data_IF_215479904575
#
_entry.id   IF_215479904575
#
_cell.length_a   1.000
_cell.length_b   1.000
_cell.length_c   1.000
_cell.angle_alpha   90.00
_cell.angle_beta   90.00
_cell.angle_gamma   90.00
#
_symmetry.space_group_name_H-M   'P 1'
#
loop_
_entity.id
_entity.type
_entity.pdbx_description
1 polymer ?
#
# COMPACT_ATOMS: atom_id res chain seq x y z
N UNK A 1 42.17 -36.04 -39.69
CA UNK A 1 42.89 -36.09 -38.33
C UNK A 1 42.35 -36.66 -37.21
N UNK A 2 42.80 -37.92 -36.79
CA UNK A 2 42.36 -38.46 -35.70
C UNK A 2 43.11 -38.26 -34.27
N UNK A 3 42.78 -38.13 -33.61
CA UNK A 3 43.32 -38.54 -31.79
C UNK A 3 42.21 -38.38 -31.21
N UNK A 4 42.19 -39.87 -30.36
CA UNK A 4 41.69 -40.43 -29.56
C UNK A 4 41.48 -39.87 -27.73
N UNK A 5 40.47 -40.34 -27.20
CA UNK A 5 39.56 -41.32 -26.11
C UNK A 5 40.34 -40.78 -25.22
N UNK A 6 40.27 -40.94 -23.69
CA UNK A 6 39.15 -41.88 -22.80
C UNK A 6 38.31 -41.40 -21.65
N UNK A 7 37.69 -42.16 -21.49
CA UNK A 7 37.15 -42.55 -20.06
C UNK A 7 35.86 -41.31 -19.67
N UNK A 8 34.34 -43.15 -19.03
CA UNK A 8 33.78 -42.61 -18.00
C UNK A 8 32.85 -41.78 -17.73
N UNK A 9 31.88 -41.56 -17.53
CA UNK A 9 30.54 -43.11 -17.10
C UNK A 9 30.02 -42.51 -15.51
N UNK A 10 28.93 -41.88 -15.70
CA UNK A 10 28.66 -41.67 -14.55
C UNK A 10 26.60 -41.34 -14.94
N UNK A 11 25.36 -42.47 -14.90
CA UNK A 11 24.32 -42.60 -15.06
C UNK A 11 23.70 -41.54 -13.89
N UNK A 12 23.18 -40.27 -14.23
CA UNK A 12 22.19 -39.58 -13.67
C UNK A 12 20.74 -39.30 -13.77
N UNK A 13 19.62 -39.48 -13.55
CA UNK A 13 18.45 -39.51 -13.58
C UNK A 13 18.20 -38.39 -13.14
N UNK A 14 18.17 -37.28 -14.44
CA UNK A 14 17.35 -35.95 -13.67
C UNK A 14 15.89 -36.12 -14.20
N UNK A 15 15.56 -36.46 -12.70
CA UNK A 15 13.81 -36.50 -12.73
C UNK A 15 13.72 -34.88 -12.80
N UNK A 16 12.89 -34.26 -13.93
CA UNK A 16 12.40 -33.15 -13.86
C UNK A 16 10.66 -33.39 -13.28
N UNK A 17 10.49 -32.77 -12.24
CA UNK A 17 9.39 -32.82 -11.17
C UNK A 17 8.78 -31.00 -11.97
N UNK A 18 7.86 -31.58 -12.83
CA UNK A 18 6.60 -30.21 -13.10
C UNK A 18 5.99 -30.19 -11.82
N UNK A 19 6.13 -29.33 -11.54
CA UNK A 19 5.00 -28.65 -10.59
C UNK A 19 3.82 -27.80 -10.86
N UNK A 20 2.96 -29.01 -11.64
CA UNK A 20 1.11 -28.40 -11.87
C UNK A 20 0.50 -28.14 -10.78
N UNK A 21 0.91 -26.93 -10.83
CA UNK A 21 -0.32 -26.07 -9.95
C UNK A 21 -1.51 -26.13 -10.58
N UNK A 22 -2.33 -26.50 -10.15
CA UNK A 22 -3.72 -26.45 -10.41
C UNK A 22 -4.40 -25.20 -9.47
N UNK A 23 -4.75 -24.48 -10.09
CA UNK A 23 -5.62 -23.34 -9.44
C UNK A 23 -6.97 -24.09 -9.26
N UNK A 24 -7.55 -24.33 -7.90
CA UNK A 24 -9.06 -24.64 -7.87
C UNK A 24 -9.95 -23.70 -8.82
N UNK A 25 -10.85 -23.42 -8.74
CA UNK A 25 -12.09 -22.22 -9.38
C UNK A 25 -11.91 -22.05 -11.05
N UNK A 26 -11.99 -22.95 -11.74
CA UNK A 26 -13.09 -22.94 -12.99
C UNK A 26 -13.75 -23.84 -13.33
N UNK A 27 -15.07 -24.50 -13.33
CA UNK A 27 -15.91 -24.72 -13.85
C UNK A 27 -17.36 -24.39 -13.65
N UNK A 28 -17.79 -23.89 -14.74
CA UNK A 28 -18.67 -23.38 -15.54
C UNK A 28 -19.49 -24.58 -16.62
N UNK A 29 -20.51 -25.37 -16.27
CA UNK A 29 -21.51 -25.53 -17.43
C UNK A 29 -20.68 -26.77 -18.34
N UNK A 30 -21.23 -27.67 -18.27
CA UNK A 30 -22.64 -28.53 -19.68
C UNK A 30 -23.32 -29.48 -19.41
N UNK A 31 -24.22 -29.29 -19.82
CA UNK A 31 -25.45 -30.36 -19.31
C UNK A 31 -25.57 -31.64 -20.31
N UNK A 32 -25.53 -33.05 -19.87
CA UNK A 32 -26.58 -33.88 -20.26
C UNK A 32 -26.22 -35.18 -20.09
N UNK A 33 -27.03 -36.29 -19.84
CA UNK A 33 -27.40 -37.36 -20.07
C UNK A 33 -26.64 -38.56 -18.92
N UNK A 34 -28.02 -39.57 -18.48
CA UNK A 34 -27.89 -40.60 -17.97
C UNK A 34 -26.86 -41.62 -17.98
N UNK A 35 -25.93 -42.55 -17.55
CA UNK A 35 -26.28 -43.78 -17.10
C UNK A 35 -25.29 -44.51 -16.46
N UNK A 36 -26.39 -45.64 -15.81
CA UNK A 36 -25.07 -47.22 -14.87
C UNK A 36 -24.49 -46.63 -13.92
N UNK A 37 -25.22 -47.36 -12.72
CA UNK A 37 -24.47 -47.90 -11.64
C UNK A 37 -23.51 -48.15 -11.60
N UNK A 38 -22.47 -47.94 -10.49
CA UNK A 38 -21.27 -49.07 -10.06
C UNK A 38 -21.66 -48.60 -8.32
N UNK A 39 -21.69 -49.85 -8.16
CA UNK A 39 -21.87 -50.35 -6.64
C UNK A 39 -20.08 -50.39 -6.20
N UNK A 40 -19.37 -49.94 -5.54
CA UNK A 40 -18.18 -49.86 -4.94
C UNK A 40 -18.27 -49.93 -3.73
N UNK A 41 -17.97 -51.32 -2.71
CA UNK A 41 -18.50 -51.46 -1.25
C UNK A 41 -16.85 -50.83 -0.50
N UNK A 42 -16.98 -49.84 0.19
CA UNK A 42 -16.05 -49.61 1.18
C UNK A 42 -15.87 -50.32 2.57
N UNK A 43 -15.15 -50.91 3.13
CA UNK A 43 -15.50 -50.66 4.09
C UNK A 43 -14.35 -49.92 5.28
N UNK A 44 -15.06 -49.64 6.18
CA UNK A 44 -13.89 -48.69 7.24
C UNK A 44 -12.68 -49.54 8.01
N UNK A 45 -11.78 -49.72 8.13
CA UNK A 45 -10.58 -49.89 8.62
C UNK A 45 -9.68 -48.27 9.31
N UNK A 46 -10.40 -48.70 10.87
CA UNK A 46 -9.67 -47.54 11.42
C UNK A 46 -7.82 -47.35 11.00
N UNK A 47 -7.90 -45.67 10.93
CA UNK A 47 -6.29 -45.53 11.04
C UNK A 47 -6.44 -44.46 11.72
N UNK A 48 -6.14 -44.16 13.08
CA UNK A 48 -5.84 -43.36 14.22
C UNK A 48 -4.34 -42.83 13.70
N UNK A 49 -4.75 -41.42 12.44
CA UNK A 49 -3.77 -40.01 12.15
C UNK A 49 -3.47 -39.77 13.68
N UNK A 50 -2.22 -39.85 14.41
CA UNK A 50 -1.76 -39.24 15.69
C UNK A 50 -0.73 -37.99 14.52
N UNK A 51 -1.41 -36.87 14.84
CA UNK A 51 -0.15 -35.56 14.68
C UNK A 51 0.34 -35.32 15.57
N UNK A 52 1.77 -35.97 15.23
CA UNK A 52 2.72 -35.45 16.36
C UNK A 52 3.24 -34.24 16.08
N UNK A 53 3.13 -32.88 16.25
CA UNK A 53 3.69 -31.64 16.18
C UNK A 53 5.32 -31.80 17.05
N UNK A 54 6.41 -31.77 15.98
CA UNK A 54 7.42 -31.65 16.81
C UNK A 54 8.15 -30.27 16.71
N UNK A 55 7.84 -29.44 17.78
CA UNK A 55 8.60 -28.32 17.98
C UNK A 55 9.78 -28.13 17.67
N UNK A 56 10.65 -27.81 16.91
CA UNK A 56 11.87 -27.48 17.13
C UNK A 56 12.29 -26.14 17.78
N UNK A 57 12.37 -26.66 19.24
CA UNK A 57 13.39 -25.48 19.91
C UNK A 57 14.71 -25.08 19.40
N UNK A 58 14.66 -24.35 18.49
CA UNK A 58 16.32 -23.50 18.60
C UNK A 58 16.64 -22.85 19.56
N UNK A 59 17.30 -23.37 20.88
CA UNK A 59 18.08 -23.29 21.88
C UNK A 59 19.23 -22.42 21.54
N UNK A 60 18.97 -20.76 21.62
CA UNK A 60 20.40 -20.10 21.55
C UNK A 60 21.16 -20.16 22.61
N UNK A 61 22.27 -20.54 22.25
CA UNK A 61 23.73 -20.78 23.44
C UNK A 61 23.98 -19.64 23.31
N UNK A 62 23.63 -18.33 24.11
CA UNK A 62 24.72 -17.68 24.01
C UNK A 62 25.88 -17.49 25.38
N UNK A 63 27.30 -17.83 24.97
CA UNK A 63 28.28 -18.00 25.35
C UNK A 63 28.76 -16.72 26.15
N UNK A 64 28.12 -16.19 27.36
CA UNK A 64 29.28 -15.29 27.87
C UNK A 64 30.95 -15.27 28.35
N UNK A 65 31.17 -14.35 27.64
CA UNK A 65 33.18 -14.38 27.80
C UNK A 65 32.93 -12.98 28.44
N UNK A 66 33.43 -12.84 29.42
CA UNK A 66 33.66 -11.61 30.31
C UNK A 66 35.45 -11.76 30.17
N UNK A 67 35.52 -10.38 29.12
CA UNK A 67 37.20 -9.55 28.96
C UNK A 67 37.36 -8.26 29.93
N UNK A 68 37.67 -8.48 30.98
CA UNK A 68 37.78 -7.52 31.55
C UNK A 68 39.53 -6.47 30.85
N UNK A 69 39.10 -5.22 30.50
CA UNK A 69 40.35 -4.55 30.19
C UNK A 69 40.31 -2.63 29.96
N UNK A 70 40.99 -2.80 31.32
CA UNK A 70 40.57 -1.39 31.86
C UNK A 70 41.82 -0.48 30.61
N UNK A 71 41.15 0.28 30.21
CA UNK A 71 42.17 1.61 29.74
C UNK A 71 41.55 2.93 30.08
N UNK A 72 41.70 3.87 30.85
CA UNK A 72 41.29 5.07 31.29
C UNK A 72 41.98 6.06 30.47
N UNK A 73 40.70 6.72 29.83
CA UNK A 73 41.28 7.62 28.77
C UNK A 73 40.49 9.11 28.98
N UNK A 74 40.57 9.68 29.70
CA UNK A 74 40.20 11.14 30.15
C UNK A 74 39.76 12.05 29.00
N UNK A 75 38.73 12.31 28.38
CA UNK A 75 38.20 13.50 27.70
C UNK A 75 37.86 15.17 28.58
N UNK A 76 38.94 15.91 28.04
CA UNK A 76 38.84 17.09 28.37
C UNK A 76 37.65 17.71 27.60
N UNK A 77 36.65 18.48 28.81
CA UNK A 77 35.60 18.48 27.98
C UNK A 77 35.88 19.98 27.50
N UNK A 78 35.84 20.18 26.64
CA UNK A 78 36.04 21.67 25.63
C UNK A 78 33.86 21.68 25.14
N UNK A 79 33.60 22.64 26.24
CA UNK A 79 32.41 23.26 26.25
C UNK A 79 32.29 24.03 25.07
N UNK A 80 32.14 23.28 23.59
CA UNK A 80 31.59 24.14 22.44
C UNK A 80 30.37 23.65 22.33
N UNK A 81 29.04 25.15 22.76
CA UNK A 81 28.07 25.27 22.42
C UNK A 81 28.11 24.86 20.77
N UNK A 82 27.95 24.05 20.31
CA UNK A 82 27.12 23.54 19.27
C UNK A 82 25.69 23.85 19.53
N UNK A 83 25.04 25.35 18.68
CA UNK A 83 23.62 25.54 18.38
C UNK A 83 23.32 24.84 17.47
N UNK A 84 23.36 23.10 17.53
CA UNK A 84 22.89 22.38 17.12
C UNK A 84 21.59 21.76 17.26
N UNK A 85 20.38 22.41 16.56
CA UNK A 85 18.92 21.54 16.13
C UNK A 85 18.66 20.76 17.29
N UNK A 86 18.38 21.16 18.97
CA UNK A 86 18.08 19.96 19.11
C UNK A 86 16.20 20.10 19.35
N UNK A 87 15.62 19.44 18.82
CA UNK A 87 14.42 19.34 18.52
C UNK A 87 13.79 20.89 17.98
N UNK A 88 13.68 20.84 16.67
CA UNK A 88 12.10 21.34 16.17
C UNK A 88 11.14 20.26 16.34
N UNK A 89 10.56 20.70 17.52
CA UNK A 89 9.50 19.97 17.78
C UNK A 89 8.86 20.62 16.57
N UNK A 90 8.23 19.50 15.68
CA UNK A 90 7.11 19.53 14.94
C UNK A 90 5.57 20.02 15.65
N UNK A 91 5.91 21.37 16.47
CA UNK A 91 4.56 21.90 17.16
C UNK A 91 3.84 22.92 16.04
N UNK A 92 3.08 21.50 15.70
CA UNK A 92 1.52 22.13 15.01
C UNK A 92 1.39 23.62 15.81
N UNK A 93 1.15 24.52 15.33
CA UNK A 93 0.39 25.48 16.27
C UNK A 93 -0.98 24.96 16.33
N UNK A 94 -1.06 24.91 17.42
CA UNK A 94 -2.27 24.35 18.09
C UNK A 94 -3.90 25.65 17.30
N UNK A 95 -4.29 25.06 15.91
CA UNK A 95 -5.09 25.49 15.13
C UNK A 95 -5.37 25.52 14.26
N UNK A 96 -3.60 24.71 13.64
CA UNK A 96 -3.79 24.11 12.26
C UNK A 96 -4.24 22.59 11.74
N UNK A 97 -4.77 21.73 12.95
CA UNK A 97 -5.25 20.66 12.78
C UNK A 97 -6.30 19.89 13.82
N UNK A 98 -6.80 19.42 13.47
CA UNK A 98 -7.75 18.71 14.79
C UNK A 98 -8.61 18.03 14.35
N UNK A 99 -10.04 17.77 15.33
CA UNK A 99 -10.86 16.30 14.51
C UNK A 99 -12.77 17.17 15.35
N UNK A 100 -13.30 16.51 14.34
CA UNK A 100 -14.76 17.08 14.58
C UNK A 100 -15.67 15.87 13.91
N UNK A 101 -17.00 15.50 14.16
CA UNK A 101 -17.62 14.13 13.74
C UNK A 101 -18.56 14.82 12.32
N UNK A 102 -18.19 13.73 11.76
CA UNK A 102 -19.29 13.62 10.41
C UNK A 102 -20.24 12.61 10.42
N UNK A 103 -21.32 12.81 10.74
CA UNK A 103 -22.43 11.82 10.48
C UNK A 103 -22.58 10.79 9.23
N UNK A 104 -21.67 9.98 9.41
CA UNK A 104 -22.23 8.96 8.76
C UNK A 104 -20.61 8.41 7.70
N UNK A 105 -19.85 8.96 8.29
CA UNK A 105 -18.42 8.96 7.77
C UNK A 105 -17.81 7.24 7.94
N UNK A 106 -17.90 7.30 9.46
CA UNK A 106 -17.45 5.66 9.70
C UNK A 106 -18.12 4.81 9.00
N UNK A 107 -19.54 4.74 7.46
CA UNK A 107 -19.90 4.12 7.53
C UNK A 107 -18.76 4.08 6.38
N UNK A 108 -18.56 5.30 5.47
CA UNK A 108 -17.82 5.90 4.14
C UNK A 108 -16.22 5.33 4.65
N UNK A 109 -15.69 4.84 5.81
CA UNK A 109 -14.49 4.97 5.59
C UNK A 109 -14.58 3.58 5.61
N UNK A 110 -15.86 2.45 6.07
CA UNK A 110 -15.58 0.93 5.87
C UNK A 110 -15.64 0.71 4.48
N UNK A 111 -16.80 1.44 3.54
CA UNK A 111 -17.07 1.03 1.78
C UNK A 111 -15.46 1.71 1.16
N UNK A 112 -14.54 2.47 1.82
CA UNK A 112 -13.16 2.67 1.26
C UNK A 112 -12.07 1.10 1.36
N UNK A 113 -12.64 0.93 2.65
CA UNK A 113 -11.75 -0.11 3.34
C UNK A 113 -12.18 -1.70 2.56
N UNK A 114 -13.56 -1.57 2.62
CA UNK A 114 -14.29 -2.77 1.46
C UNK A 114 -13.65 -2.81 0.18
N UNK A 115 -13.69 -1.46 -0.53
CA UNK A 115 -13.00 -1.61 -1.90
C UNK A 115 -11.65 -1.68 -2.27
N UNK A 116 -11.05 -2.27 -0.84
CA UNK A 116 -9.02 -2.28 -1.03
C UNK A 116 -8.36 -1.13 -0.53
N UNK A 117 -8.91 -0.23 0.31
CA UNK A 117 -8.59 0.91 0.60
C UNK A 117 -7.85 0.48 2.37
N UNK A 118 -6.68 0.98 2.32
CA UNK A 118 -5.97 0.93 3.55
C UNK A 118 -6.11 2.84 4.65
N UNK A 119 -4.89 2.86 6.02
CA UNK A 119 -5.02 4.20 6.76
C UNK A 119 -4.28 4.78 5.69
N UNK A 120 -3.79 4.66 4.60
CA UNK A 120 -3.11 6.13 4.45
C UNK A 120 -4.25 6.44 3.05
N UNK A 121 -5.00 5.36 2.42
CA UNK A 121 -5.86 6.12 1.73
C UNK A 121 -7.23 7.15 2.19
N UNK A 122 -7.45 6.37 3.24
CA UNK A 122 -8.60 7.23 4.16
C UNK A 122 -7.93 8.36 4.80
N UNK A 123 -6.30 8.36 5.23
CA UNK A 123 -5.55 9.91 5.97
C UNK A 123 -5.73 10.77 4.20
N UNK A 124 -5.22 9.87 2.91
CA UNK A 124 -5.63 11.22 2.10
C UNK A 124 -7.09 11.63 2.07
N UNK A 125 -7.93 10.90 1.67
CA UNK A 125 -9.20 10.93 1.05
C UNK A 125 -10.08 11.84 2.23
N UNK A 126 -9.03 11.77 3.75
CA UNK A 126 -10.39 12.65 4.47
C UNK A 126 -9.38 13.89 4.37
N UNK A 127 -8.22 14.33 4.31
CA UNK A 127 -7.73 15.67 3.48
C UNK A 127 -8.22 16.07 2.61
N UNK A 128 -8.71 15.79 1.77
CA UNK A 128 -8.74 16.38 0.04
C UNK A 128 -10.19 16.36 0.11
N UNK A 129 -11.26 15.93 1.24
CA UNK A 129 -12.84 16.33 1.50
C UNK A 129 -13.02 16.14 2.44
N UNK A 130 -14.14 16.67 3.40
CA UNK A 130 -14.78 16.82 4.50
C UNK A 130 -15.31 14.73 4.90
N UNK A 131 -16.74 14.41 3.74
CA UNK A 131 -16.66 13.35 2.95
C UNK A 131 -16.56 11.90 2.62
N UNK A 132 -15.43 11.93 2.08
CA UNK A 132 -14.71 11.27 1.38
C UNK A 132 -15.50 11.42 0.15
N UNK A 133 -15.88 12.02 -0.37
CA UNK A 133 -17.12 11.94 -1.66
C UNK A 133 -16.69 12.75 -2.83
N UNK A 134 -17.54 12.75 -3.82
CA UNK A 134 -16.92 12.94 -5.10
C UNK A 134 -17.90 14.23 -5.63
N UNK A 135 -18.52 14.65 -4.92
CA UNK A 135 -19.86 15.60 -5.16
C UNK A 135 -19.43 17.21 -4.96
N UNK A 136 -18.04 17.32 -4.87
CA UNK A 136 -17.26 18.60 -5.32
C UNK A 136 -17.32 19.06 -6.62
N UNK A 137 -17.46 20.28 -7.49
CA UNK A 137 -17.17 20.71 -8.63
C UNK A 137 -16.72 20.08 -9.49
N UNK A 138 -17.09 19.22 -10.55
CA UNK A 138 -16.81 18.68 -11.18
C UNK A 138 -15.32 18.81 -11.74
N UNK A 139 -13.88 18.44 -11.77
CA UNK A 139 -12.86 18.48 -11.75
C UNK A 139 -12.34 19.15 -11.02
N UNK A 140 -12.72 19.52 -10.11
CA UNK A 140 -12.35 20.56 -8.74
C UNK A 140 -12.09 21.79 -9.61
N UNK A 141 -13.16 22.10 -10.28
CA UNK A 141 -12.71 23.55 -11.33
C UNK A 141 -11.81 23.49 -12.02
N UNK A 142 -11.17 22.60 -12.37
CA UNK A 142 -9.41 22.15 -13.45
C UNK A 142 -10.22 21.58 -14.74
N UNK A 143 -9.13 21.53 -15.07
CA UNK A 143 -9.57 21.20 -17.19
C UNK A 143 -7.67 20.45 -17.46
N UNK A 144 -8.09 19.49 -18.52
CA UNK A 144 -6.65 19.05 -19.20
C UNK A 144 -6.47 17.93 -18.00
N UNK A 145 -5.09 18.30 -17.87
CA UNK A 145 -4.01 16.96 -16.80
C UNK A 145 -4.03 17.63 -15.30
N UNK A 146 -4.56 18.45 -15.17
CA UNK A 146 -4.91 19.46 -13.72
C UNK A 146 -6.68 18.34 -13.26
N UNK A 147 -7.53 18.22 -14.35
CA UNK A 147 -8.05 18.37 -13.96
C UNK A 147 -8.54 16.64 -12.67
N UNK A 148 -9.44 17.12 -12.12
CA UNK A 148 -9.03 16.04 -10.48
C UNK A 148 -10.75 15.05 -10.41
N UNK A 149 -10.04 13.81 -10.01
CA UNK A 149 -11.24 12.95 -9.80
C UNK A 149 -11.31 11.93 -8.60
N UNK A 150 -11.85 11.18 -8.19
CA UNK A 150 -12.69 10.67 -7.52
C UNK A 150 -12.19 11.03 -5.80
N UNK A 151 -12.41 10.32 -4.59
CA UNK A 151 -12.27 10.60 -3.33
C UNK A 151 -11.06 11.50 -3.25
N UNK A 152 -10.14 10.94 -3.79
CA UNK A 152 -8.55 11.53 -3.47
C UNK A 152 -8.11 12.68 -4.13
N UNK A 153 -8.96 13.07 -5.39
CA UNK A 153 -8.87 14.34 -6.32
C UNK A 153 -7.97 13.99 -6.78
N UNK A 154 -7.34 12.93 -7.63
CA UNK A 154 -6.03 12.44 -8.37
C UNK A 154 -6.41 13.13 -9.67
N UNK A 155 -5.25 14.12 -10.02
CA UNK A 155 -5.14 15.10 -11.43
C UNK A 155 -4.89 14.08 -12.31
N UNK A 156 -5.75 14.01 -13.48
CA UNK A 156 -5.34 13.90 -14.89
C UNK A 156 -4.45 13.08 -15.66
N UNK A 157 -3.14 14.18 -15.56
CA UNK A 157 -1.55 13.55 -15.36
C UNK A 157 -1.06 12.73 -14.92
N UNK A 158 -1.04 12.51 -13.29
CA UNK A 158 -0.89 11.11 -12.59
C UNK A 158 -1.73 10.09 -13.10
N UNK A 159 -2.92 9.94 -13.29
CA UNK A 159 -3.85 8.91 -13.40
C UNK A 159 -3.54 8.62 -15.11
N UNK A 160 -3.55 8.99 -16.50
CA UNK A 160 -3.10 8.67 -17.64
C UNK A 160 -1.37 7.97 -17.80
N UNK A 161 -0.88 8.84 -16.88
CA UNK A 161 0.76 8.13 -17.03
C UNK A 161 0.75 6.83 -16.29
N UNK A 162 0.06 6.46 -15.43
CA UNK A 162 0.37 5.43 -14.12
C UNK A 162 -0.85 4.64 -13.67
N UNK A 163 -1.48 4.91 -13.87
CA UNK A 163 -3.17 3.99 -13.39
C UNK A 163 -3.38 3.12 -15.14
N UNK A 164 -3.63 2.05 -14.25
CA UNK A 164 -3.37 1.02 -15.75
C UNK A 164 -4.63 1.10 -16.23
N UNK A 165 -6.16 1.37 -15.88
CA UNK A 165 -7.03 1.68 -16.64
C UNK A 165 -7.05 3.02 -17.61
N UNK A 166 -6.14 4.10 -17.49
CA UNK A 166 -5.54 5.31 -18.32
C UNK A 166 -4.27 5.63 -18.73
N UNK A 167 -3.57 4.51 -18.61
CA UNK A 167 -1.92 4.74 -18.84
C UNK A 167 -2.05 4.78 -20.74
N UNK A 168 -1.55 5.50 -20.92
CA UNK A 168 -1.21 6.35 -22.47
C UNK A 168 -2.00 6.91 -23.29
N UNK A 169 -2.82 7.18 -22.16
CA UNK A 169 -4.50 8.02 -22.63
C UNK A 169 -3.41 9.36 -22.82
N UNK A 170 -4.61 10.34 -23.87
CA UNK A 170 -4.05 11.45 -24.27
C UNK A 170 -4.63 12.41 -23.32
N UNK A 171 -4.05 13.74 -22.54
CA UNK A 171 -4.90 14.45 -22.01
C UNK A 171 -6.18 14.99 -21.82
N UNK A 172 -6.76 15.60 -23.84
CA UNK A 172 -7.94 15.32 -24.53
C UNK A 172 -8.62 14.15 -23.69
N UNK A 173 -8.74 13.14 -23.98
CA UNK A 173 -8.89 12.25 -22.94
C UNK A 173 -9.81 12.48 -21.55
N UNK A 174 -9.37 13.47 -20.91
CA UNK A 174 -9.85 13.52 -19.04
C UNK A 174 -10.77 13.18 -18.84
N UNK A 175 -11.86 13.23 -19.89
CA UNK A 175 -13.17 12.80 -18.93
C UNK A 175 -13.47 11.24 -19.21
N UNK A 176 -12.82 10.77 -20.04
CA UNK A 176 -12.51 8.86 -19.00
C UNK A 176 -12.15 8.83 -17.16
N UNK A 177 -11.62 9.88 -16.85
CA UNK A 177 -11.70 9.85 -15.19
C UNK A 177 -12.74 9.96 -14.41
N UNK A 178 -14.07 10.42 -15.00
CA UNK A 178 -14.87 10.55 -14.42
C UNK A 178 -15.57 9.49 -13.78
N UNK A 179 -15.32 8.27 -14.51
CA UNK A 179 -15.58 6.83 -13.59
C UNK A 179 -15.08 6.57 -12.25
N UNK A 180 -13.98 7.21 -12.46
CA UNK A 180 -14.02 7.22 -10.33
C UNK A 180 -14.58 8.10 -9.86
N UNK A 181 -15.64 8.91 -10.05
CA UNK A 181 -16.30 9.57 -9.40
C UNK A 181 -17.54 8.48 -9.14
N UNK A 182 -18.06 7.50 -9.45
CA UNK A 182 -18.99 6.82 -9.25
C UNK A 182 -18.14 5.34 -8.77
N UNK A 183 -17.27 4.75 -9.43
CA UNK A 183 -16.70 3.66 -9.02
C UNK A 183 -15.30 3.80 -8.00
N UNK A 184 -15.61 3.29 -6.90
CA UNK A 184 -14.55 3.34 -5.91
C UNK A 184 -13.80 2.38 -5.75
N UNK A 185 -13.78 1.17 -6.46
CA UNK A 185 -12.93 0.20 -6.51
C UNK A 185 -12.08 0.38 -7.55
N UNK A 186 -11.80 1.13 -8.48
CA UNK A 186 -11.65 1.76 -9.63
C UNK A 186 -10.59 3.21 -9.12
N UNK A 187 -11.32 3.60 -8.15
CA UNK A 187 -10.34 5.12 -7.83
C UNK A 187 -9.34 4.72 -6.87
N UNK A 188 -9.54 3.41 -5.79
CA UNK A 188 -8.49 2.82 -4.91
C UNK A 188 -6.96 2.76 -5.73
N UNK A 189 -7.70 1.34 -6.84
CA UNK A 189 -7.11 0.87 -7.72
C UNK A 189 -6.03 2.08 -8.56
N UNK A 190 -6.42 2.80 -9.14
CA UNK A 190 -6.17 3.75 -9.80
C UNK A 190 -5.11 4.67 -9.06
N UNK A 191 -5.43 4.68 -7.77
CA UNK A 191 -4.61 5.35 -6.44
C UNK A 191 -3.37 4.82 -6.24
N UNK A 192 -3.50 3.32 -6.38
CA UNK A 192 -2.25 2.68 -5.88
C UNK A 192 -1.24 1.89 -6.90
N UNK A 193 -2.10 1.62 -7.93
CA UNK A 193 -1.21 2.05 -9.35
C UNK A 193 -0.29 3.01 -9.45
N UNK A 194 -0.92 4.12 -9.09
CA UNK A 194 -0.42 5.39 -9.65
C UNK A 194 1.08 5.41 -8.45
N UNK A 195 0.99 4.92 -7.27
CA UNK A 195 1.82 5.00 -6.39
C UNK A 195 2.96 3.66 -6.31
N UNK A 196 2.68 3.05 -6.82
CA UNK A 196 3.61 1.83 -7.24
C UNK A 196 4.35 2.14 -8.69
N UNK A 197 3.75 3.17 -9.23
CA UNK A 197 4.55 3.32 -10.49
C UNK A 197 5.78 4.60 -10.16
N UNK A 198 5.17 5.72 -9.04
CA UNK A 198 5.88 6.59 -9.22
C UNK A 198 6.61 6.55 -7.82
N UNK A 199 6.53 5.19 -7.01
CA UNK A 199 7.23 5.55 -5.45
C UNK A 199 6.60 6.65 -4.85
N UNK A 200 6.32 5.94 -3.61
CA UNK A 200 5.69 7.26 -2.47
C UNK A 200 6.16 8.60 -2.75
N UNK A 201 7.44 9.16 -2.46
CA UNK A 201 7.51 10.77 -2.73
C UNK A 201 7.48 11.53 -3.93
N UNK A 202 7.45 10.74 -4.85
CA UNK A 202 7.00 11.42 -6.13
C UNK A 202 5.70 11.13 -6.81
N UNK A 203 4.87 9.91 -6.29
CA UNK A 203 3.87 10.24 -6.11
C UNK A 203 3.10 11.25 -5.31
N UNK A 204 3.41 11.75 -4.36
CA UNK A 204 3.06 12.61 -3.37
C UNK A 204 2.56 14.27 -3.74
N UNK A 205 4.25 14.03 -4.57
CA UNK A 205 4.47 15.58 -5.13
C UNK A 205 3.58 15.67 -6.87
N UNK A 206 3.38 14.65 -7.82
CA UNK A 206 2.47 14.32 -7.98
C UNK A 206 1.30 14.42 -8.70
N UNK A 207 0.85 14.46 -7.23
CA UNK A 207 -0.40 14.12 -6.59
C UNK A 207 -0.82 15.41 -6.40
N UNK A 208 0.16 16.43 -5.83
CA UNK A 208 -0.08 17.86 -5.02
C UNK A 208 0.06 18.56 -6.39
N UNK A 209 1.32 18.22 -7.44
CA UNK A 209 1.84 19.91 -7.91
C UNK A 209 2.12 19.30 -9.64
N UNK A 210 1.15 18.20 -10.10
CA UNK A 210 1.00 17.39 -11.16
C UNK A 210 2.70 16.81 -11.92
N UNK A 211 2.49 17.54 -13.06
CA UNK A 211 3.96 16.91 -13.82
C UNK A 211 5.41 17.94 -13.29
N UNK A 212 5.29 19.11 -12.87
CA UNK A 212 6.29 19.34 -12.27
C UNK A 212 6.87 19.25 -11.09
N UNK A 213 5.43 18.73 -10.31
CA UNK A 213 5.66 17.76 -8.71
C UNK A 213 6.63 16.69 -8.95
N UNK A 214 6.52 15.55 -9.98
CA UNK A 214 6.96 14.71 -10.36
C UNK A 214 8.64 15.03 -11.02
N UNK A 215 8.67 16.08 -11.49
CA UNK A 215 10.23 16.78 -11.20
C UNK A 215 10.76 17.27 -10.76
N UNK A 216 10.00 17.85 -9.46
CA UNK A 216 10.73 18.23 -8.47
C UNK A 216 10.19 17.99 -6.76
N UNK A 217 10.20 16.63 -6.60
CA UNK A 217 9.48 15.91 -5.93
C UNK A 217 9.27 16.64 -3.78
N UNK A 218 10.48 17.68 -3.92
CA UNK A 218 10.96 17.73 -2.67
C UNK A 218 10.77 19.21 -2.12
N UNK A 219 9.95 19.97 -2.64
CA UNK A 219 9.17 21.17 -2.10
C UNK A 219 8.66 21.34 -0.99
N UNK A 220 8.80 22.53 -0.38
CA UNK A 220 7.85 22.45 0.73
C UNK A 220 6.92 22.54 1.17
N UNK A 221 5.82 22.85 0.05
CA UNK A 221 4.21 22.80 -0.03
C UNK A 221 4.26 20.68 -0.34
N UNK A 222 4.93 20.24 -1.00
CA UNK A 222 4.69 18.76 -1.30
C UNK A 222 5.11 18.54 0.12
N UNK A 223 5.91 19.23 0.89
CA UNK A 223 6.54 18.31 2.24
C UNK A 223 5.69 18.58 2.92
N UNK A 224 5.03 19.35 3.38
CA UNK A 224 4.28 20.31 3.93
C UNK A 224 2.56 19.31 3.57
N UNK A 225 2.08 19.31 2.58
CA UNK A 225 0.85 18.00 2.88
C UNK A 225 0.98 16.57 3.38
N UNK A 226 2.72 16.42 2.55
CA UNK A 226 3.26 14.19 2.95
C UNK A 226 3.13 14.63 4.46
N UNK A 227 3.13 15.72 5.52
CA UNK A 227 3.19 15.76 6.93
C UNK A 227 1.68 15.54 7.44
N UNK A 228 0.91 16.33 6.68
CA UNK A 228 -0.61 16.49 6.70
C UNK A 228 -1.26 14.61 6.92
N UNK A 229 -0.92 14.08 5.50
CA UNK A 229 -1.54 13.11 5.80
C UNK A 229 -0.94 12.45 7.07
N UNK A 230 0.31 12.31 6.59
CA UNK A 230 1.13 11.37 7.84
C UNK A 230 0.91 11.65 9.15
N UNK A 231 0.18 12.94 9.79
CA UNK A 231 -0.15 13.07 11.14
C UNK A 231 -1.49 12.58 11.51
N UNK A 232 -2.43 12.97 9.90
CA UNK A 232 -4.15 12.34 9.79
C UNK A 232 -4.16 10.44 9.74
N UNK A 233 -3.12 10.12 9.52
CA UNK A 233 -2.70 8.90 9.10
C UNK A 233 -2.28 8.25 10.72
N UNK A 234 -1.78 8.86 11.46
CA UNK A 234 -1.18 8.68 12.66
C UNK A 234 -2.53 8.81 13.73
N UNK A 235 -3.33 9.58 13.55
CA UNK A 235 -4.75 9.39 14.34
C UNK A 235 -5.44 8.38 14.28
N UNK A 236 -5.75 8.17 12.79
CA UNK A 236 -6.09 6.73 12.44
C UNK A 236 -6.01 5.58 13.07
N UNK A 237 -4.54 5.66 12.95
CA UNK A 237 -3.69 4.42 13.57
C UNK A 237 -3.74 4.23 15.10
N UNK A 238 -3.72 5.27 15.56
CA UNK A 238 -3.83 5.46 17.34
C UNK A 238 -4.75 4.76 18.17
N UNK A 239 -5.78 4.67 17.13
CA UNK A 239 -7.36 3.82 18.05
C UNK A 239 -8.12 3.31 17.00
N UNK A 240 -8.49 1.83 16.64
CA UNK A 240 -8.92 1.14 15.71
C UNK A 240 -10.56 2.00 15.55
N UNK A 241 -10.86 2.03 16.60
CA UNK A 241 -12.47 2.93 16.32
C UNK A 241 -12.20 4.38 15.09
N UNK A 242 -11.03 4.57 15.20
CA UNK A 242 -10.65 5.42 14.34
C UNK A 242 -11.46 5.37 12.67
N UNK A 243 -10.73 3.72 12.47
CA UNK A 243 -11.47 3.71 11.70
C UNK A 243 -13.36 3.23 11.13
N UNK A 244 -13.75 3.14 11.99
CA UNK A 244 -15.42 2.41 12.03
C UNK A 244 -16.25 3.89 12.44
N UNK A 245 -15.79 4.78 13.28
CA UNK A 245 -16.20 5.90 13.50
C UNK A 245 -16.25 7.08 12.67
N UNK A 246 -17.35 8.02 13.10
CA UNK A 246 -17.65 9.42 12.38
C UNK A 246 -16.33 10.31 13.08
N UNK A 247 -15.75 10.38 12.92
CA UNK A 247 -14.32 11.15 13.47
C UNK A 247 -13.41 11.13 12.55
N UNK A 248 -13.89 13.05 11.87
CA UNK A 248 -12.69 13.43 10.95
C UNK A 248 -11.27 13.63 12.05
N UNK A 249 -10.44 14.01 11.17
CA UNK A 249 -9.18 14.35 11.23
C UNK A 249 -8.64 15.08 10.35
N UNK A 250 -7.97 16.34 10.99
CA UNK A 250 -7.96 17.31 9.45
C UNK A 250 -6.97 18.41 9.81
N UNK A 251 -6.22 18.43 8.86
CA UNK A 251 -4.70 19.88 8.77
C UNK A 251 -5.36 20.82 8.05
N UNK A 252 -5.05 21.85 8.59
CA UNK A 252 -4.99 22.96 6.86
C UNK A 252 -4.16 23.14 6.26
N UNK A 253 -4.21 23.06 5.04
CA UNK A 253 -3.02 22.64 4.18
C UNK A 253 -3.73 23.34 2.58
N UNK A 254 -3.36 24.82 2.22
CA UNK A 254 -3.26 25.84 1.38
C UNK A 254 -3.71 25.29 0.03
N UNK A 255 -4.65 25.43 -0.52
CA UNK A 255 -5.44 25.17 -2.28
C UNK A 255 -4.02 25.57 -2.48
N UNK A 256 -4.01 24.67 -4.09
CA UNK A 256 -3.37 25.34 -5.49
C UNK A 256 -4.21 24.89 -6.66
#
# INVERSE_FOLDING_TARGET
MILSSPYTGVSGKLEFCWFIYTRPDVAQLYKRREYSRIRLAFQPSNVRCQFSIKIFAIAFKMRFLTFLSALTIVPSVFSASVTGIAGKSLGARDGDRGHYNISGLGARKQAVLKAGGNTQDLAIAMLETNTMTTDYTYGDGKNGDSTNFGIFKQNWFMLRTSASEFKGQAEGQVSNGAILNSDLKKDIKARHDGQKHFGYDVWFAGHRNGASGVQNPYTADIQAYKDAVAWIKQQIESNEKYRTDDTRFWVQVHAI
#
